data_IF_039819895549
#
_entry.id   IF_039819895549
#
_cell.length_a   1.000
_cell.length_b   1.000
_cell.length_c   1.000
_cell.angle_alpha   90.00
_cell.angle_beta   90.00
_cell.angle_gamma   90.00
#
_symmetry.space_group_name_H-M   'P 1'
#
loop_
_entity.id
_entity.type
_entity.pdbx_description
1 polymer ?
#
# COMPACT_ATOMS: atom_id res chain seq x y z
N UNK A 1 6.77 10.13 0.86
CA UNK A 1 5.30 9.75 1.74
C UNK A 1 6.07 8.35 2.08
N UNK A 2 6.17 8.41 3.54
CA UNK A 2 6.24 6.90 4.17
C UNK A 2 5.19 6.22 4.36
N UNK A 3 4.94 4.94 5.03
CA UNK A 3 4.39 4.21 5.28
C UNK A 3 2.63 4.94 5.66
N UNK A 4 3.19 5.29 7.03
CA UNK A 4 2.30 6.33 7.91
C UNK A 4 1.39 7.36 7.17
N UNK A 5 2.22 8.06 6.09
CA UNK A 5 1.12 8.82 5.81
C UNK A 5 0.34 8.02 4.71
N UNK A 6 1.04 7.35 4.34
CA UNK A 6 0.05 6.62 2.97
C UNK A 6 -1.27 6.20 3.87
N UNK A 7 -1.54 5.45 5.30
CA UNK A 7 -2.25 4.95 6.44
C UNK A 7 -2.85 6.49 6.64
N UNK A 8 -3.10 6.89 6.65
CA UNK A 8 -3.25 8.65 7.35
C UNK A 8 -4.10 8.67 5.62
N UNK A 9 -3.75 8.57 4.52
CA UNK A 9 -4.49 8.95 3.19
C UNK A 9 -5.62 8.10 3.18
N UNK A 10 -5.34 6.48 3.08
CA UNK A 10 -6.43 5.52 3.08
C UNK A 10 -7.63 5.69 4.10
N UNK A 11 -7.42 6.46 5.68
CA UNK A 11 -8.14 6.45 6.70
C UNK A 11 -8.88 7.82 5.62
N UNK A 12 -8.53 8.86 5.17
CA UNK A 12 -8.93 10.06 4.61
C UNK A 12 -10.34 9.39 3.41
N UNK A 13 -9.62 8.62 2.52
CA UNK A 13 -10.39 8.39 1.14
C UNK A 13 -11.45 7.47 1.45
N UNK A 14 -11.51 6.00 2.73
CA UNK A 14 -12.30 5.20 2.92
C UNK A 14 -12.16 3.81 2.14
N UNK A 15 -10.85 3.56 1.39
CA UNK A 15 -11.23 2.81 -0.21
C UNK A 15 -11.98 0.98 0.18
N UNK A 16 -12.37 0.98 -0.81
CA UNK A 16 -12.50 -0.82 -0.43
C UNK A 16 -11.40 -1.54 -0.80
N UNK A 17 -10.69 -1.19 -1.27
CA UNK A 17 -9.47 -1.72 -1.71
C UNK A 17 -8.14 -0.94 -1.46
N UNK A 18 -6.96 -1.25 -1.24
CA UNK A 18 -5.78 -0.43 -1.40
C UNK A 18 -4.23 -1.36 -1.75
N UNK A 19 -3.85 -0.68 -2.71
CA UNK A 19 -2.49 -1.18 -3.08
C UNK A 19 -1.33 -0.91 -2.69
N UNK A 20 -0.68 -0.77 -2.34
CA UNK A 20 0.74 -0.11 -2.14
C UNK A 20 1.72 0.13 -3.35
N UNK A 21 1.98 0.50 -3.64
CA UNK A 21 2.51 1.36 -5.04
C UNK A 21 4.04 2.44 -4.98
N UNK A 22 4.69 2.43 -5.88
CA UNK A 22 6.10 3.28 -5.85
C UNK A 22 6.64 3.40 -4.42
N UNK A 23 7.32 1.98 -3.97
CA UNK A 23 8.53 1.61 -3.30
C UNK A 23 9.15 0.31 -3.63
N UNK A 24 10.69 0.46 -3.90
CA UNK A 24 11.37 -0.71 -3.95
C UNK A 24 12.14 -0.17 -4.87
N UNK A 25 11.97 0.63 -6.25
CA UNK A 25 12.52 1.29 -7.07
C UNK A 25 13.58 1.52 -7.33
N UNK A 26 14.01 2.01 -6.48
CA UNK A 26 15.38 3.00 -5.98
C UNK A 26 15.50 2.52 -4.42
N UNK A 27 17.02 2.26 -4.14
CA UNK A 27 17.01 2.30 -3.20
C UNK A 27 16.89 3.13 -1.40
N UNK A 28 16.80 4.31 -2.36
CA UNK A 28 16.44 5.68 -1.74
C UNK A 28 14.30 5.27 -1.09
N UNK A 29 14.00 4.69 -1.88
CA UNK A 29 12.23 3.97 -1.26
C UNK A 29 12.16 2.63 -1.43
N UNK A 30 13.18 1.97 -0.88
CA UNK A 30 12.85 1.21 0.17
C UNK A 30 11.60 1.02 1.31
N UNK A 31 10.92 -0.30 1.46
CA UNK A 31 9.50 0.09 2.13
C UNK A 31 9.17 -1.60 1.97
N UNK A 32 8.65 -1.73 3.40
CA UNK A 32 7.80 -3.24 3.16
C UNK A 32 6.35 -3.18 3.23
N UNK A 33 6.00 -3.61 1.75
CA UNK A 33 4.31 -3.20 1.95
C UNK A 33 3.93 -4.54 2.52
N UNK A 34 4.11 -5.52 3.65
CA UNK A 34 3.69 -6.58 4.15
C UNK A 34 3.54 -5.14 5.75
N UNK A 35 4.57 -4.57 6.26
CA UNK A 35 4.37 -3.86 7.30
C UNK A 35 2.98 -2.62 6.82
N UNK A 36 2.87 -2.14 5.62
CA UNK A 36 1.46 -1.33 5.29
C UNK A 36 0.20 -2.37 5.77
N UNK A 37 0.37 -3.75 5.10
CA UNK A 37 -0.58 -4.08 4.91
C UNK A 37 -0.91 -4.56 6.29
N UNK A 38 -0.38 -4.78 7.47
CA UNK A 38 -0.13 -4.98 8.83
C UNK A 38 -1.05 -3.62 9.78
N UNK A 39 -0.49 -2.45 9.34
CA UNK A 39 -1.42 -1.10 10.06
C UNK A 39 -2.17 -0.58 9.05
N UNK A 40 -2.44 -1.26 7.73
CA UNK A 40 -4.03 -0.56 7.47
C UNK A 40 -4.79 -1.83 8.10
N UNK A 41 -5.69 -0.85 8.58
CA UNK A 41 -7.08 -1.34 9.38
C UNK A 41 -8.02 -1.22 9.00
N UNK A 42 -8.37 -0.08 8.07
CA UNK A 42 -9.10 0.56 7.19
C UNK A 42 -9.82 -0.02 5.89
N UNK A 43 -9.02 -0.22 5.10
CA UNK A 43 -9.64 -1.01 4.14
C UNK A 43 -9.00 -2.62 3.69
N UNK A 44 -9.61 -3.63 2.82
CA UNK A 44 -8.75 -4.45 2.22
C UNK A 44 -7.28 -3.91 2.16
N UNK A 45 -6.50 -4.58 2.13
CA UNK A 45 -5.43 -4.33 1.52
C UNK A 45 -4.36 -5.74 0.48
N UNK A 46 -4.82 -5.45 -0.97
CA UNK A 46 -3.79 -6.86 -1.29
C UNK A 46 -2.44 -5.65 -1.97
N UNK A 47 -1.39 -6.56 -2.08
CA UNK A 47 0.30 -6.05 -2.17
C UNK A 47 0.50 -7.43 -3.63
N UNK A 48 0.86 -6.30 -4.44
CA UNK A 48 1.21 -7.34 -6.03
C UNK A 48 2.54 -7.13 -6.12
N UNK A 49 2.72 -8.13 -6.89
CA UNK A 49 4.40 -7.87 -7.13
C UNK A 49 4.18 -7.54 -9.28
N UNK A 50 5.20 -7.37 -9.60
CA UNK A 50 5.47 -6.79 -10.78
C UNK A 50 4.85 -7.31 -11.77
N UNK A 51 3.41 -7.15 -12.68
CA UNK A 51 3.19 -7.74 -13.53
C UNK A 51 1.69 -8.69 -13.20
N UNK A 52 1.21 -8.59 -11.91
CA UNK A 52 0.16 -9.26 -11.25
C UNK A 52 -1.07 -7.98 -11.60
N UNK A 53 -2.19 -8.98 -11.78
CA UNK A 53 -3.60 -8.11 -12.11
C UNK A 53 -4.82 -8.15 -11.06
N UNK A 54 -5.71 -7.45 -11.02
CA UNK A 54 -6.26 -7.54 -10.54
C UNK A 54 -7.73 -6.98 -11.22
N UNK A 55 -9.07 -8.07 -11.11
CA UNK A 55 -10.11 -7.82 -11.74
C UNK A 55 -11.53 -7.37 -10.51
N UNK A 56 -12.38 -6.47 -10.99
CA UNK A 56 -13.58 -6.05 -9.67
C UNK A 56 -14.42 -6.72 -10.11
#
# INVERSE_FOLDING_TARGET
MDIDDAIKAVKLIEPKLAIPMHYNTFPLIKADPLEFKKKNIYSETKVFDIGESYSF
#
